data_IF_721899656146
#
_entry.id   IF_721899656146
#
_cell.length_a   1.000
_cell.length_b   1.000
_cell.length_c   1.000
_cell.angle_alpha   90.00
_cell.angle_beta   90.00
_cell.angle_gamma   90.00
#
_symmetry.space_group_name_H-M   'P 1'
#
loop_
_entity.id
_entity.type
_entity.pdbx_description
1 polymer ?
#
# COMPACT_ATOMS: atom_id res chain seq x y z
N UNK A 1 -20.38 -12.52 6.33
CA UNK A 1 -19.49 -11.01 5.23
C UNK A 1 -20.28 -9.79 5.42
N UNK A 2 -19.66 -9.20 6.65
CA UNK A 2 -20.52 -7.63 6.66
C UNK A 2 -19.93 -6.65 5.77
N UNK A 3 -21.24 -6.20 5.03
CA UNK A 3 -20.93 -5.07 4.08
C UNK A 3 -19.62 -4.03 4.23
N UNK A 4 -19.56 -3.56 3.38
CA UNK A 4 -18.23 -2.49 3.57
C UNK A 4 -18.46 -1.33 4.42
N UNK A 5 -19.89 -1.18 4.36
CA UNK A 5 -20.42 0.07 4.73
C UNK A 5 -21.07 -0.19 6.05
N UNK A 6 -21.26 -1.30 6.52
CA UNK A 6 -21.39 -1.99 8.06
C UNK A 6 -19.88 -1.79 9.18
N UNK A 7 -18.54 -2.01 8.24
CA UNK A 7 -17.44 -1.94 9.02
C UNK A 7 -17.37 -0.26 8.79
N UNK A 8 -17.34 0.07 8.01
CA UNK A 8 -16.86 1.86 7.99
C UNK A 8 -18.00 2.46 9.32
N UNK A 9 -19.60 1.96 9.48
CA UNK A 9 -19.83 2.32 10.61
C UNK A 9 -20.07 1.71 11.66
N UNK A 10 -19.01 0.91 12.10
CA UNK A 10 -18.14 0.01 13.44
C UNK A 10 -17.02 1.43 13.42
N UNK A 11 -16.23 1.31 12.59
CA UNK A 11 -15.15 2.14 12.52
C UNK A 11 -15.69 3.49 13.15
N UNK A 12 -16.24 4.21 12.36
CA UNK A 12 -17.23 5.37 12.42
C UNK A 12 -17.76 5.48 14.34
N UNK A 13 -18.45 4.36 14.68
CA UNK A 13 -18.61 4.29 16.13
C UNK A 13 -17.30 4.17 17.44
N UNK A 14 -16.13 3.76 16.87
CA UNK A 14 -15.34 3.85 17.70
C UNK A 14 -15.00 5.04 18.96
N UNK A 15 -14.20 4.87 19.88
CA UNK A 15 -13.27 5.85 20.64
C UNK A 15 -12.49 6.05 19.98
N UNK A 16 -12.17 7.73 20.36
CA UNK A 16 -10.98 8.30 19.98
C UNK A 16 -9.88 7.37 20.29
N UNK A 17 -10.09 6.55 21.72
CA UNK A 17 -8.32 5.76 21.57
C UNK A 17 -8.48 4.64 21.13
N UNK A 18 -9.78 3.94 20.68
CA UNK A 18 -9.80 2.50 19.25
C UNK A 18 -9.64 3.18 18.19
N UNK A 19 -9.81 3.71 18.44
CA UNK A 19 -9.67 4.38 16.61
C UNK A 19 -8.18 4.94 16.11
N UNK A 20 -7.20 5.15 17.37
CA UNK A 20 -5.40 5.69 17.46
C UNK A 20 -5.53 4.19 16.98
N UNK A 21 -5.81 2.84 18.03
CA UNK A 21 -5.04 1.82 18.11
C UNK A 21 -5.54 1.17 16.72
N UNK A 22 -6.53 1.28 16.10
CA UNK A 22 -6.97 0.72 15.21
C UNK A 22 -6.37 1.31 14.24
N UNK A 23 -6.07 2.68 13.79
CA UNK A 23 -5.35 3.45 12.88
C UNK A 23 -4.35 2.54 12.46
N UNK A 24 -3.60 2.82 13.37
CA UNK A 24 -1.81 1.82 13.96
C UNK A 24 -1.68 0.66 13.24
N UNK A 25 -3.13 -0.41 14.00
CA UNK A 25 -2.72 -1.60 13.16
C UNK A 25 -3.01 -1.86 12.00
N UNK A 26 -3.85 -0.92 11.63
CA UNK A 26 -4.00 -1.08 10.01
C UNK A 26 -3.46 -0.64 9.28
N UNK A 27 -2.28 0.23 9.14
CA UNK A 27 -1.24 0.52 8.71
C UNK A 27 -0.31 -0.44 8.37
N UNK A 28 -0.08 -1.35 9.62
CA UNK A 28 0.92 -2.61 9.62
C UNK A 28 0.26 -3.45 8.68
N UNK A 29 -1.21 -3.86 8.96
CA UNK A 29 -1.98 -4.44 8.00
C UNK A 29 -2.17 -4.41 6.15
N UNK A 30 -2.11 -2.81 5.94
CA UNK A 30 -1.58 -2.18 4.74
C UNK A 30 -0.50 -2.61 4.14
N UNK A 31 0.60 -2.25 4.74
CA UNK A 31 1.54 -2.68 4.72
C UNK A 31 1.99 -4.13 4.37
N UNK A 32 1.91 -4.86 4.79
CA UNK A 32 1.82 -6.10 4.70
C UNK A 32 1.18 -6.99 3.54
N UNK A 33 -0.42 -6.29 3.28
CA UNK A 33 -0.96 -6.84 2.12
C UNK A 33 -0.12 -6.08 0.82
N UNK A 34 0.52 -5.01 0.90
CA UNK A 34 0.95 -4.32 0.03
C UNK A 34 2.40 -5.07 -0.53
N UNK A 35 3.40 -5.58 0.41
CA UNK A 35 4.58 -6.38 0.73
C UNK A 35 3.88 -7.80 -0.43
N UNK A 36 2.67 -8.42 -0.08
CA UNK A 36 2.44 -9.78 -0.47
C UNK A 36 2.28 -9.76 -2.10
N UNK A 37 1.19 -8.33 -2.06
CA UNK A 37 0.93 -7.30 -4.08
C UNK A 37 2.47 -7.40 -4.85
N UNK A 38 3.55 -6.67 -3.83
CA UNK A 38 4.99 -6.56 -4.82
C UNK A 38 5.29 -7.65 -4.97
N UNK A 39 5.13 -8.74 -4.11
CA UNK A 39 5.98 -10.20 -4.44
C UNK A 39 5.54 -10.61 -5.39
N UNK A 40 4.10 -10.85 -5.42
CA UNK A 40 3.30 -11.66 -6.68
C UNK A 40 3.94 -10.82 -7.99
N UNK A 41 3.46 -9.03 -8.02
CA UNK A 41 3.96 -8.40 -9.22
C UNK A 41 5.34 -8.38 -9.98
N UNK A 42 5.86 -8.78 -8.60
CA UNK A 42 7.73 -9.25 -9.21
C UNK A 42 7.88 -10.74 -9.67
N UNK A 43 7.25 -11.64 -9.31
CA UNK A 43 7.14 -12.90 -9.61
C UNK A 43 5.95 -13.33 -10.89
N UNK A 44 5.44 -12.53 -11.19
CA UNK A 44 4.51 -11.93 -12.48
C UNK A 44 5.43 -11.04 -13.62
N UNK A 45 6.80 -10.70 -13.20
CA UNK A 45 7.04 -9.68 -13.84
C UNK A 45 6.28 -8.28 -14.59
N UNK A 46 5.67 -7.86 -13.55
CA UNK A 46 5.17 -6.95 -14.06
C UNK A 46 5.40 -5.25 -13.31
N UNK A 47 6.39 -6.12 -12.75
CA UNK A 47 7.67 -4.37 -12.36
C UNK A 47 8.90 -4.32 -13.18
N UNK A 48 9.04 -5.20 -14.15
CA UNK A 48 9.81 -5.47 -15.28
C UNK A 48 9.78 -3.68 -16.27
N UNK A 49 8.82 -3.60 -16.56
CA UNK A 49 8.74 -2.28 -17.23
C UNK A 49 8.93 -1.33 -16.71
N UNK A 50 8.51 -1.15 -15.75
CA UNK A 50 8.23 -0.10 -14.83
C UNK A 50 10.34 -0.03 -14.30
N UNK A 51 10.67 -0.61 -14.00
CA UNK A 51 12.18 -0.78 -13.86
C UNK A 51 12.64 -0.20 -14.88
N UNK A 52 12.75 -0.51 -16.07
CA UNK A 52 13.52 -0.67 -17.34
C UNK A 52 13.37 1.16 -17.71
N UNK A 53 11.89 1.73 -17.30
CA UNK A 53 11.60 3.02 -17.69
C UNK A 53 12.53 3.70 -16.63
N UNK A 54 12.42 3.34 -15.10
CA UNK A 54 12.86 4.13 -14.26
C UNK A 54 14.62 4.47 -14.50
N UNK A 55 14.75 3.22 -15.10
CA UNK A 55 16.63 3.42 -15.36
C UNK A 55 16.65 3.81 -16.47
N UNK A 56 15.78 4.09 -17.41
CA UNK A 56 16.44 4.82 -18.46
C UNK A 56 15.91 6.48 -18.55
N UNK A 57 14.85 6.69 -17.52
CA UNK A 57 14.66 8.11 -17.03
C UNK A 57 16.05 8.87 -16.30
N UNK A 58 16.51 7.73 -15.32
CA UNK A 58 17.57 8.26 -14.50
C UNK A 58 19.27 8.47 -15.40
N UNK A 59 19.31 7.49 -16.36
CA UNK A 59 20.56 7.76 -17.37
C UNK A 59 20.08 9.08 -18.34
N UNK A 60 18.87 8.90 -18.72
CA UNK A 60 18.72 10.62 -18.97
C UNK A 60 18.43 11.86 -18.07
N UNK A 61 18.98 11.74 -16.88
CA UNK A 61 18.74 12.85 -15.70
C UNK A 61 17.78 13.01 -15.74
N UNK A 62 16.56 12.31 -15.48
CA UNK A 62 15.26 13.11 -15.36
C UNK A 62 14.84 12.38 -14.04
N UNK A 63 15.42 11.69 -13.06
CA UNK A 63 15.70 11.71 -12.08
C UNK A 63 15.89 12.90 -11.01
N UNK A 64 14.95 12.90 -9.72
CA UNK A 64 15.46 14.20 -8.94
C UNK A 64 16.71 13.42 -7.80
N UNK A 65 17.22 14.32 -7.58
CA UNK A 65 18.02 13.80 -6.08
C UNK A 65 17.14 13.26 -5.01
N UNK A 66 17.79 12.46 -3.83
CA UNK A 66 16.64 11.49 -2.85
C UNK A 66 17.33 12.81 -1.44
#
# INVERSE_FOLDING_TARGET
MPTLQEIESQIAALSKEDLVAFSAWFDEFQAEAWERQIEADSRAGRLDGPIERAMRDDADGKSTPL
#
